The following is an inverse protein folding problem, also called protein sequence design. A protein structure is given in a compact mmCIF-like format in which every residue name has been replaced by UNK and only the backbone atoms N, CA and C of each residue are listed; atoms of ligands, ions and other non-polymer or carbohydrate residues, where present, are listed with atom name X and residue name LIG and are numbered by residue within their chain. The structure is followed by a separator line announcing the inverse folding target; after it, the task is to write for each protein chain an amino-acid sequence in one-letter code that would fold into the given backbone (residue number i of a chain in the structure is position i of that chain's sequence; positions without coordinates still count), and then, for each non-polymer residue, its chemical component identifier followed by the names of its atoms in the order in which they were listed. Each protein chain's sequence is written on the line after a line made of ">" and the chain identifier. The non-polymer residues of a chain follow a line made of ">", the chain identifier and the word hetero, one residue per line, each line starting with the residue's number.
data_IF_165138577263
#
_entry.id   IF_165138577263
#
_cell.length_a   1.000
_cell.length_b   1.000
_cell.length_c   1.000
_cell.angle_alpha   90.00
_cell.angle_beta   90.00
_cell.angle_gamma   90.00
#
_symmetry.space_group_name_H-M   'P 1'
#
loop_
_entity.id
_entity.type
_entity.pdbx_description
1 polymer ?
#
# COMPACT_ATOMS: atom_id res chain seq x y z
N UNK A 1 16.80 -73.91 -6.65
CA UNK A 1 18.81 -73.95 -7.15
C UNK A 1 18.89 -72.44 -7.38
N UNK A 2 19.85 -72.29 -6.54
CA UNK A 2 20.92 -72.53 -5.66
C UNK A 2 21.51 -71.30 -4.95
N UNK A 3 21.96 -71.38 -4.19
CA UNK A 3 23.17 -70.53 -2.69
C UNK A 3 24.19 -70.07 -3.96
N UNK A 4 24.56 -68.81 -3.19
CA UNK A 4 25.92 -68.28 -3.55
C UNK A 4 26.67 -67.32 -2.74
N UNK A 5 27.42 -68.41 -1.97
CA UNK A 5 27.69 -67.71 -0.24
C UNK A 5 29.23 -66.85 -1.31
N UNK A 6 28.89 -65.36 -0.98
CA UNK A 6 30.57 -64.90 -0.87
C UNK A 6 30.64 -64.31 0.51
N UNK A 7 31.71 -64.89 0.99
CA UNK A 7 32.66 -63.95 2.43
C UNK A 7 33.41 -63.29 1.82
N UNK A 8 33.95 -62.02 2.05
CA UNK A 8 34.84 -61.22 2.04
C UNK A 8 35.05 -60.31 2.77
N UNK A 9 35.56 -60.35 4.07
CA UNK A 9 36.73 -59.41 4.88
C UNK A 9 36.32 -57.85 4.90
N UNK A 10 35.27 -57.54 5.63
CA UNK A 10 35.87 -55.93 6.30
C UNK A 10 37.19 -55.79 7.35
N UNK A 11 38.11 -54.93 7.29
CA UNK A 11 39.44 -54.49 7.62
C UNK A 11 38.55 -53.56 9.27
N UNK A 12 39.02 -54.41 10.22
CA UNK A 12 38.57 -53.57 11.44
C UNK A 12 39.49 -52.17 11.68
N UNK A 13 38.92 -50.94 11.28
CA UNK A 13 39.35 -49.55 11.72
C UNK A 13 39.63 -49.50 13.05
N UNK A 14 40.29 -48.75 13.95
CA UNK A 14 40.98 -48.75 15.50
C UNK A 14 39.40 -47.66 16.00
N UNK A 15 38.64 -48.00 16.45
CA UNK A 15 37.34 -46.84 17.44
C UNK A 15 38.20 -45.79 18.27
N UNK A 16 38.16 -44.52 18.23
CA UNK A 16 38.65 -43.65 18.49
C UNK A 16 38.33 -43.61 20.39
N UNK A 17 39.40 -43.04 20.91
CA UNK A 17 39.55 -43.12 22.66
C UNK A 17 38.27 -42.51 23.23
N UNK A 18 37.60 -43.00 24.17
CA UNK A 18 36.22 -42.43 24.89
C UNK A 18 36.59 -40.87 25.47
N UNK A 19 35.51 -40.16 25.28
CA UNK A 19 36.20 -38.47 26.01
C UNK A 19 36.12 -39.02 27.14
N UNK A 20 37.07 -38.42 28.08
CA UNK A 20 37.39 -37.85 29.62
C UNK A 20 35.71 -37.51 30.40
N UNK A 21 35.57 -37.82 31.69
CA UNK A 21 34.54 -37.76 32.56
C UNK A 21 33.99 -36.27 32.65
N UNK A 22 33.06 -35.50 32.13
CA UNK A 22 32.44 -34.65 32.63
C UNK A 22 32.48 -34.30 34.01
N UNK A 23 32.96 -33.46 34.68
CA UNK A 23 33.01 -32.97 35.69
C UNK A 23 31.43 -31.90 35.68
N UNK A 24 30.35 -32.97 37.34
CA UNK A 24 29.40 -32.62 36.55
C UNK A 24 29.27 -31.12 37.16
N UNK A 25 29.28 -30.57 36.53
CA UNK A 25 29.10 -29.11 36.28
C UNK A 25 27.23 -28.91 37.61
N UNK A 26 27.78 -28.01 38.74
CA UNK A 26 26.23 -27.80 39.13
C UNK A 26 25.12 -27.26 38.52
N UNK A 27 23.99 -27.89 38.63
CA UNK A 27 23.00 -26.87 38.03
C UNK A 27 22.68 -25.74 38.83
N UNK A 28 22.13 -24.40 37.82
CA UNK A 28 21.80 -23.22 38.81
C UNK A 28 20.90 -23.81 39.54
N UNK A 29 21.18 -22.78 40.80
CA UNK A 29 19.39 -22.70 41.48
C UNK A 29 18.63 -22.04 40.94
N UNK A 30 17.77 -22.77 41.14
CA UNK A 30 16.21 -21.95 40.90
C UNK A 30 15.79 -20.78 41.66
N UNK A 31 15.63 -19.33 40.66
CA UNK A 31 15.25 -17.93 40.96
C UNK A 31 14.00 -17.95 42.53
N UNK A 32 14.76 -17.30 43.42
CA UNK A 32 14.32 -17.21 44.22
C UNK A 32 12.78 -16.58 44.22
N UNK A 33 11.48 -16.87 45.27
CA UNK A 33 9.89 -16.50 44.86
C UNK A 33 9.71 -15.16 44.75
N UNK A 34 8.73 -14.75 44.03
CA UNK A 34 8.20 -13.31 44.30
C UNK A 34 7.94 -12.94 45.30
N UNK A 35 8.12 -11.61 45.94
CA UNK A 35 7.12 -11.08 47.48
C UNK A 35 6.03 -11.54 47.08
N UNK A 36 5.21 -11.33 48.44
CA UNK A 36 3.96 -11.52 48.26
C UNK A 36 3.23 -10.46 47.41
N UNK A 37 2.21 -11.00 46.72
CA UNK A 37 1.41 -9.73 45.99
C UNK A 37 0.30 -9.30 47.29
N UNK A 38 0.39 -8.01 47.26
CA UNK A 38 -0.78 -7.16 48.04
C UNK A 38 -1.66 -7.37 47.67
N UNK A 39 -3.05 -8.10 48.52
CA UNK A 39 -4.08 -8.67 47.90
C UNK A 39 -4.80 -7.06 47.45
N UNK A 40 -5.01 -6.37 46.59
CA UNK A 40 -5.71 -5.41 45.94
C UNK A 40 -7.22 -5.84 46.49
N UNK A 41 -8.08 -5.65 47.80
CA UNK A 41 -9.40 -5.84 47.74
C UNK A 41 -10.33 -5.81 46.43
N UNK A 42 -10.95 -6.58 46.75
CA UNK A 42 -12.27 -7.19 45.65
C UNK A 42 -13.35 -5.84 46.15
N UNK A 43 -13.93 -4.99 44.81
CA UNK A 43 -15.56 -4.20 45.29
C UNK A 43 -16.03 -4.63 46.06
N UNK A 44 -16.80 -4.37 46.90
CA UNK A 44 -18.12 -5.18 47.31
C UNK A 44 -19.39 -5.47 46.34
N UNK A 45 -20.11 -6.48 46.97
CA UNK A 45 -21.21 -6.86 46.28
C UNK A 45 -22.62 -5.84 46.04
N UNK A 46 -22.92 -5.85 44.92
CA UNK A 46 -24.32 -4.78 45.00
C UNK A 46 -25.73 -5.42 46.31
N UNK A 47 -26.69 -4.16 46.74
CA UNK A 47 -27.49 -4.34 47.34
C UNK A 47 -28.45 -5.38 46.96
N UNK A 48 -29.63 -6.02 47.40
CA UNK A 48 -30.18 -6.69 47.41
C UNK A 48 -31.61 -6.13 46.51
N UNK A 49 -32.37 -7.15 46.07
CA UNK A 49 -33.75 -6.31 45.55
C UNK A 49 -34.69 -6.45 46.75
N UNK A 50 -35.30 -5.20 46.47
CA UNK A 50 -36.06 -4.54 47.77
C UNK A 50 -37.72 -4.81 47.27
N UNK A 51 -38.44 -5.62 47.94
CA UNK A 51 -39.67 -6.02 47.68
C UNK A 51 -40.71 -5.08 47.32
N UNK A 52 -41.77 -5.16 46.33
CA UNK A 52 -42.78 -4.23 45.89
C UNK A 52 -43.58 -4.09 47.48
N UNK A 53 -43.59 -2.93 47.53
CA UNK A 53 -44.71 -2.09 48.65
C UNK A 53 -45.75 -1.50 47.43
N UNK A 54 -47.09 -2.25 47.14
CA UNK A 54 -48.43 -1.80 46.67
C UNK A 54 -48.45 0.02 47.46
N UNK A 55 -48.62 0.50 46.91
CA UNK A 55 -49.46 1.99 47.04
C UNK A 55 -50.29 2.34 46.29
N UNK A 56 -51.69 2.53 46.77
CA UNK A 56 -52.73 2.79 46.33
C UNK A 56 -53.13 4.18 44.94
N UNK A 57 -53.91 3.98 43.65
CA UNK A 57 -53.99 4.54 42.75
C UNK A 57 -54.01 6.36 42.65
N UNK A 58 -54.12 7.32 42.19
CA UNK A 58 -53.85 8.61 42.69
C UNK A 58 -55.10 9.87 42.47
N UNK A 59 -55.61 10.04 42.76
CA UNK A 59 -57.07 11.40 42.20
C UNK A 59 -57.01 12.02 41.12
N UNK A 60 -58.01 12.44 40.10
CA UNK A 60 -57.88 12.38 38.97
C UNK A 60 -57.60 14.18 38.74
N UNK A 61 -56.50 15.10 38.49
CA UNK A 61 -56.09 16.13 38.22
C UNK A 61 -57.06 17.42 37.69
N UNK A 62 -57.28 18.60 38.22
CA UNK A 62 -58.17 19.50 37.33
C UNK A 62 -57.73 19.98 35.97
N UNK A 63 -58.73 20.60 35.18
CA UNK A 63 -58.66 20.71 34.02
C UNK A 63 -57.49 22.16 34.02
N UNK A 64 -56.37 22.04 33.03
CA UNK A 64 -55.76 23.00 32.10
C UNK A 64 -56.21 24.44 32.05
N UNK A 65 -55.47 25.36 32.66
CA UNK A 65 -55.49 26.43 31.73
C UNK A 65 -54.70 26.50 30.51
N UNK A 66 -55.38 27.56 29.56
CA UNK A 66 -54.79 27.21 28.39
C UNK A 66 -53.56 28.63 28.31
N UNK A 67 -51.97 27.61 27.27
CA UNK A 67 -51.12 28.63 27.00
C UNK A 67 -51.56 29.95 26.43
N UNK A 68 -51.04 30.64 26.75
CA UNK A 68 -50.59 32.22 25.82
C UNK A 68 -49.06 32.27 25.34
N UNK A 69 -49.15 32.88 24.07
CA UNK A 69 -47.52 33.42 23.47
C UNK A 69 -46.32 32.11 23.35
N UNK A 70 -46.47 32.38 22.44
CA UNK A 70 -44.87 31.93 21.56
C UNK A 70 -44.61 32.85 20.89
N UNK A 71 -43.31 32.87 20.89
CA UNK A 71 -42.68 34.36 20.67
C UNK A 71 -42.37 34.38 19.14
N UNK A 72 -42.52 35.51 18.18
CA UNK A 72 -42.51 35.02 16.78
C UNK A 72 -41.44 34.49 16.21
N UNK A 73 -41.77 33.66 15.05
CA UNK A 73 -41.02 32.79 14.64
C UNK A 73 -40.53 33.73 13.38
N UNK A 74 -39.73 34.56 13.04
CA UNK A 74 -38.77 35.05 11.89
C UNK A 74 -39.00 33.85 10.68
N UNK A 75 -40.00 34.64 9.67
CA UNK A 75 -40.22 33.60 8.55
C UNK A 75 -39.37 33.79 7.43
N UNK A 76 -37.81 33.93 7.49
CA UNK A 76 -36.87 33.54 6.23
C UNK A 76 -36.83 31.83 6.27
N UNK A 77 -37.12 31.66 5.49
CA UNK A 77 -36.96 30.10 4.97
C UNK A 77 -35.83 30.03 3.79
N UNK A 78 -34.68 30.05 4.18
CA UNK A 78 -33.54 29.91 3.31
C UNK A 78 -33.46 28.33 3.06
N UNK A 79 -33.02 28.45 1.39
CA UNK A 79 -33.11 27.04 1.17
C UNK A 79 -31.63 26.48 1.67
N UNK A 80 -32.20 25.02 2.56
CA UNK A 80 -32.03 24.24 2.90
C UNK A 80 -30.49 23.90 2.42
N UNK A 81 -29.15 23.45 2.72
CA UNK A 81 -27.53 23.14 1.88
C UNK A 81 -27.91 21.64 2.57
N UNK A 82 -27.74 20.59 1.48
CA UNK A 82 -27.95 19.35 2.19
C UNK A 82 -26.54 18.66 2.28
N UNK A 83 -25.96 19.08 3.41
CA UNK A 83 -24.77 18.23 3.44
C UNK A 83 -25.20 17.33 4.85
N UNK A 84 -24.03 16.25 4.90
CA UNK A 84 -23.92 15.29 6.16
C UNK A 84 -22.99 15.71 7.29
N UNK A 85 -23.62 15.92 8.62
CA UNK A 85 -23.56 16.87 9.45
C UNK A 85 -22.20 15.79 10.17
N UNK A 86 -21.51 16.18 10.60
CA UNK A 86 -20.53 15.72 11.33
C UNK A 86 -20.74 15.98 12.97
N UNK A 87 -21.58 15.28 13.98
CA UNK A 87 -22.22 15.62 14.99
C UNK A 87 -20.75 15.08 16.07
N UNK A 88 -19.25 15.01 16.08
CA UNK A 88 -18.59 14.82 16.88
C UNK A 88 -16.86 15.06 16.03
N UNK A 89 -16.35 15.91 16.35
CA UNK A 89 -15.16 15.94 16.19
C UNK A 89 -14.13 15.25 16.61
N UNK A 90 -13.47 14.75 15.60
CA UNK A 90 -12.23 13.37 15.82
C UNK A 90 -11.24 14.01 16.48
N UNK A 91 -10.09 13.80 17.73
CA UNK A 91 -9.53 14.17 18.43
C UNK A 91 -7.99 14.31 17.40
N UNK A 92 -7.22 15.70 17.31
CA UNK A 92 -6.22 15.99 16.54
C UNK A 92 -7.01 16.18 14.78
N UNK A 93 -8.33 16.23 14.90
CA UNK A 93 -8.87 16.56 13.00
C UNK A 93 -8.72 18.11 13.78
N UNK A 94 -8.45 18.49 12.12
CA UNK A 94 -9.25 20.34 11.81
C UNK A 94 -10.10 20.87 12.62
N UNK A 95 -11.59 20.09 12.79
CA UNK A 95 -12.57 20.49 13.11
C UNK A 95 -12.68 20.59 15.28
N UNK A 96 -11.46 19.48 15.74
CA UNK A 96 -11.08 19.54 17.00
C UNK A 96 -9.60 20.68 17.20
N UNK A 97 -9.58 20.76 16.36
CA UNK A 97 -8.28 21.73 16.38
C UNK A 97 -9.15 23.53 16.62
N UNK A 98 -9.87 23.18 15.75
CA UNK A 98 -10.94 24.85 15.44
C UNK A 98 -11.41 24.87 16.82
N UNK A 99 -12.43 23.80 17.37
CA UNK A 99 -13.23 23.91 18.36
C UNK A 99 -12.28 24.52 19.64
N UNK A 100 -10.80 23.88 19.90
CA UNK A 100 -9.86 24.21 20.94
C UNK A 100 -9.62 25.95 20.63
N UNK A 101 -9.34 26.20 19.39
CA UNK A 101 -8.98 27.54 18.96
C UNK A 101 -10.38 28.43 19.79
N UNK A 102 -11.83 28.06 19.62
CA UNK A 102 -12.96 28.67 19.55
C UNK A 102 -12.97 28.95 21.31
N UNK A 103 -12.22 27.32 22.20
CA UNK A 103 -12.30 27.74 23.43
C UNK A 103 -11.36 28.70 23.95
N UNK A 104 -10.33 28.87 23.49
CA UNK A 104 -9.57 29.39 23.89
C UNK A 104 -9.14 31.37 23.84
N UNK A 105 -10.13 31.54 23.48
CA UNK A 105 -10.75 33.07 23.18
C UNK A 105 -10.37 33.77 24.74
N UNK A 106 -9.89 34.03 25.21
CA UNK A 106 -9.77 35.46 26.26
C UNK A 106 -9.91 36.79 25.06
N UNK A 107 -10.81 37.40 26.02
CA UNK A 107 -12.01 38.53 25.23
C UNK A 107 -10.94 39.64 24.13
N UNK A 108 -9.99 39.15 24.21
CA UNK A 108 -9.01 40.81 23.55
C UNK A 108 -9.09 40.18 21.73
N UNK A 109 -8.80 39.36 21.20
CA UNK A 109 -8.88 39.15 19.65
C UNK A 109 -10.19 39.07 19.14
N UNK A 110 -11.18 40.10 18.96
CA UNK A 110 -12.21 40.25 18.39
C UNK A 110 -12.08 40.60 16.88
N UNK A 111 -11.33 41.31 16.86
CA UNK A 111 -10.69 42.36 15.96
C UNK A 111 -10.13 41.62 14.37
N UNK A 112 -9.52 40.49 14.58
CA UNK A 112 -8.70 40.15 13.57
C UNK A 112 -9.29 38.99 12.65
N UNK A 113 -10.54 38.73 12.76
CA UNK A 113 -10.58 36.87 12.43
C UNK A 113 -11.70 37.19 11.67
N UNK A 114 -12.72 38.36 11.16
CA UNK A 114 -13.58 38.82 10.27
C UNK A 114 -13.29 39.28 9.08
N UNK A 115 -12.25 39.15 7.99
CA UNK A 115 -12.11 39.76 6.96
C UNK A 115 -13.08 39.84 5.77
N UNK A 116 -14.55 38.90 6.51
CA UNK A 116 -15.27 38.95 5.43
C UNK A 116 -16.58 38.89 5.87
N UNK A 117 -17.36 40.23 6.36
CA UNK A 117 -18.53 40.64 7.45
C UNK A 117 -19.19 39.29 6.07
N UNK A 118 -20.12 38.52 6.47
CA UNK A 118 -20.87 38.37 5.25
C UNK A 118 -22.34 38.59 5.96
N UNK A 119 -22.77 39.67 4.62
CA UNK A 119 -24.19 40.70 5.32
C UNK A 119 -25.43 39.15 5.15
N UNK A 120 -26.32 39.17 6.23
CA UNK A 120 -27.07 38.07 6.63
C UNK A 120 -28.49 38.71 6.04
N UNK A 121 -28.51 40.07 5.88
CA UNK A 121 -30.04 40.33 4.75
C UNK A 121 -29.05 40.22 3.37
N UNK A 122 -27.89 40.37 2.86
CA UNK A 122 -28.05 39.95 1.73
C UNK A 122 -28.10 38.39 1.00
N UNK A 123 -27.16 37.16 1.82
CA UNK A 123 -27.87 36.06 1.94
C UNK A 123 -29.63 35.97 2.19
N UNK A 124 -29.88 36.30 3.23
CA UNK A 124 -31.60 36.39 2.73
C UNK A 124 -32.42 36.81 1.32
N UNK A 125 -31.69 38.14 0.91
CA UNK A 125 -31.95 38.53 -0.39
C UNK A 125 -32.45 37.04 -1.53
N UNK A 126 -30.61 37.07 -1.46
CA UNK A 126 -30.17 36.12 -2.71
C UNK A 126 -30.57 34.42 -2.48
N UNK A 127 -31.23 33.81 -1.35
CA UNK A 127 -31.39 33.24 -0.87
C UNK A 127 -32.97 32.11 -0.51
N UNK A 128 -33.84 33.71 -0.41
CA UNK A 128 -35.30 33.32 -0.28
C UNK A 128 -35.70 32.71 -1.04
N UNK A 129 -37.19 31.86 -0.65
CA UNK A 129 -37.93 31.39 -1.76
C UNK A 129 -39.43 32.59 -1.57
N UNK A 130 -38.68 32.62 -2.79
CA UNK A 130 -39.74 34.08 -3.18
C UNK A 130 -41.72 33.22 -3.50
N UNK A 131 -42.29 34.28 -2.61
CA UNK A 131 -43.61 33.81 -3.43
C UNK A 131 -43.81 34.32 -4.85
N UNK A 132 -44.13 33.36 -5.50
CA UNK A 132 -45.26 33.41 -6.44
C UNK A 132 -46.80 33.19 -6.38
N UNK A 133 -47.45 34.11 -7.25
CA UNK A 133 -48.88 34.24 -6.95
C UNK A 133 -49.38 33.23 -7.74
N UNK A 134 -50.85 32.81 -7.15
CA UNK A 134 -52.01 31.81 -7.03
C UNK A 134 -51.85 30.99 -9.14
N UNK A 135 -52.27 30.29 -8.75
CA UNK A 135 -52.24 28.91 -10.09
C UNK A 135 -52.85 29.13 -11.03
N UNK A 136 -52.24 28.80 -12.10
CA UNK A 136 -52.83 28.11 -13.64
C UNK A 136 -52.88 26.35 -13.31
N UNK A 137 -53.57 25.84 -13.92
CA UNK A 137 -53.75 24.49 -13.93
C UNK A 137 -52.39 23.78 -14.86
N UNK A 138 -51.16 23.70 -14.46
CA UNK A 138 -50.40 23.26 -15.29
C UNK A 138 -49.15 21.92 -14.63
N UNK A 139 -48.99 21.08 -15.00
CA UNK A 139 -48.71 19.35 -14.86
C UNK A 139 -47.84 19.17 -13.79
N UNK A 140 -48.07 17.94 -13.23
CA UNK A 140 -47.29 17.59 -11.74
C UNK A 140 -46.06 18.01 -12.03
N UNK A 141 -44.90 18.99 -11.45
CA UNK A 141 -44.18 19.12 -11.31
C UNK A 141 -43.05 17.73 -10.57
N UNK A 142 -42.69 16.97 -11.27
CA UNK A 142 -41.57 15.96 -11.05
C UNK A 142 -40.31 17.23 -9.61
N UNK A 143 -40.27 17.00 -8.77
CA UNK A 143 -39.05 17.72 -7.80
C UNK A 143 -37.85 17.87 -8.91
N UNK A 144 -36.89 18.64 -8.93
CA UNK A 144 -35.90 19.45 -9.73
C UNK A 144 -34.49 18.40 -9.35
N UNK A 145 -34.60 17.65 -8.26
CA UNK A 145 -33.47 16.55 -7.83
C UNK A 145 -33.70 15.38 -8.87
N UNK A 146 -35.29 14.34 -9.03
CA UNK A 146 -35.19 13.62 -10.08
C UNK A 146 -34.44 13.93 -11.40
N UNK A 147 -34.67 15.31 -11.97
CA UNK A 147 -34.65 15.53 -13.28
C UNK A 147 -33.61 15.75 -13.42
N UNK A 148 -32.71 15.85 -12.93
CA UNK A 148 -31.31 16.29 -12.80
C UNK A 148 -30.45 14.52 -12.57
N UNK A 149 -31.31 13.74 -12.06
CA UNK A 149 -31.06 12.33 -11.77
C UNK A 149 -31.06 11.71 -13.14
N UNK A 150 -32.40 11.68 -13.48
CA UNK A 150 -32.88 11.62 -14.87
C UNK A 150 -32.08 11.64 -15.74
N UNK A 151 -31.96 13.31 -16.33
CA UNK A 151 -30.85 13.87 -17.23
C UNK A 151 -29.50 12.98 -17.22
N UNK A 152 -29.04 13.12 -16.27
CA UNK A 152 -27.51 12.58 -15.76
C UNK A 152 -27.82 10.90 -16.27
N UNK A 153 -28.13 10.27 -15.88
CA UNK A 153 -29.15 8.82 -16.25
C UNK A 153 -28.95 8.54 -17.44
N UNK A 154 -30.04 9.57 -18.27
CA UNK A 154 -29.90 9.31 -19.65
C UNK A 154 -28.70 9.93 -20.30
N UNK A 155 -27.88 10.72 -20.03
CA UNK A 155 -26.49 11.00 -20.67
C UNK A 155 -25.72 9.77 -20.39
N UNK A 156 -25.66 8.84 -19.51
CA UNK A 156 -24.70 7.76 -18.71
C UNK A 156 -25.03 6.77 -20.16
N UNK A 157 -26.34 6.55 -20.00
CA UNK A 157 -27.01 5.75 -21.10
C UNK A 157 -27.24 5.70 -22.46
N UNK A 158 -26.77 7.23 -23.18
CA UNK A 158 -26.70 7.54 -24.19
C UNK A 158 -24.94 7.28 -24.68
N UNK A 159 -24.21 7.96 -24.00
CA UNK A 159 -22.64 7.35 -23.94
C UNK A 159 -22.53 5.95 -23.71
N UNK A 160 -22.87 5.19 -23.15
CA UNK A 160 -23.60 4.06 -23.26
C UNK A 160 -23.91 2.93 -24.44
N UNK A 161 -24.88 3.90 -24.87
CA UNK A 161 -25.55 3.22 -26.21
C UNK A 161 -24.44 3.19 -27.46
N UNK A 162 -23.52 4.14 -27.83
CA UNK A 162 -22.64 4.55 -28.99
C UNK A 162 -21.50 3.01 -28.97
N UNK A 163 -21.30 3.56 -27.50
CA UNK A 163 -20.20 2.27 -27.22
C UNK A 163 -20.48 0.96 -27.11
N UNK A 164 -21.19 0.40 -26.46
CA UNK A 164 -21.62 -0.87 -25.55
C UNK A 164 -21.93 -1.71 -26.61
N UNK A 165 -21.98 -2.28 -27.99
CA UNK A 165 -22.34 -2.97 -29.04
C UNK A 165 -20.69 -4.10 -29.13
N UNK A 166 -19.96 -2.84 -29.74
CA UNK A 166 -18.36 -3.05 -30.19
C UNK A 166 -17.69 -3.68 -29.07
N UNK A 167 -18.39 -3.16 -27.81
CA UNK A 167 -17.24 -3.69 -26.43
C UNK A 167 -18.05 -4.71 -26.36
N UNK A 168 -19.00 -5.05 -26.40
CA UNK A 168 -19.88 -6.59 -26.00
C UNK A 168 -19.24 -7.60 -26.65
N UNK A 169 -18.95 -7.09 -28.43
CA UNK A 169 -18.57 -8.06 -29.35
C UNK A 169 -17.10 -8.57 -29.48
N UNK A 170 -16.58 -7.69 -28.30
CA UNK A 170 -15.28 -7.41 -28.44
C UNK A 170 -14.75 -8.52 -26.54
N UNK A 171 -15.43 -8.28 -25.54
CA UNK A 171 -15.70 -8.91 -24.53
C UNK A 171 -16.53 -10.45 -24.66
N UNK A 172 -17.51 -10.46 -25.28
CA UNK A 172 -17.31 -12.63 -26.04
C UNK A 172 -17.21 -12.51 -26.53
N UNK A 173 -15.84 -12.34 -28.01
CA UNK A 173 -14.74 -12.44 -28.23
C UNK A 173 -13.87 -12.48 -27.74
N UNK A 174 -13.25 -12.06 -26.91
CA UNK A 174 -11.93 -12.30 -25.57
C UNK A 174 -10.77 -11.54 -26.68
N UNK A 175 -11.62 -10.69 -27.73
CA UNK A 175 -10.19 -9.84 -28.65
C UNK A 175 -9.90 -8.63 -28.14
N UNK A 176 -8.72 -8.92 -27.60
CA UNK A 176 -7.65 -7.45 -27.08
C UNK A 176 -7.23 -6.71 -28.14
N UNK A 177 -7.36 -6.73 -29.57
CA UNK A 177 -7.04 -5.86 -30.40
C UNK A 177 -8.10 -4.85 -30.80
N UNK A 178 -9.54 -5.21 -30.40
CA UNK A 178 -10.83 -4.04 -31.08
C UNK A 178 -10.73 -3.54 -29.91
N UNK A 179 -9.99 -3.77 -28.39
CA UNK A 179 -10.41 -2.92 -26.99
C UNK A 179 -9.02 -3.14 -26.15
N UNK A 180 -8.14 -2.32 -25.90
CA UNK A 180 -6.59 -2.95 -25.34
C UNK A 180 -7.18 -1.86 -24.40
N UNK A 181 -7.74 -0.66 -24.13
CA UNK A 181 -7.67 0.69 -23.21
C UNK A 181 -8.45 -0.19 -21.81
N UNK A 182 -7.94 -0.55 -20.81
CA UNK A 182 -8.10 -0.76 -19.30
C UNK A 182 -9.12 0.79 -19.04
N UNK A 183 -8.52 1.67 -19.14
CA UNK A 183 -9.38 2.86 -18.53
C UNK A 183 -10.38 2.85 -19.38
N UNK A 184 -10.52 3.31 -21.01
CA UNK A 184 -12.10 2.90 -21.22
C UNK A 184 -12.85 1.92 -20.98
N UNK A 185 -12.64 0.90 -20.88
CA UNK A 185 -13.23 -0.16 -19.96
C UNK A 185 -14.13 -0.09 -18.72
N UNK A 186 -13.26 0.56 -17.65
CA UNK A 186 -13.52 1.12 -16.43
C UNK A 186 -14.45 2.08 -16.47
N UNK A 187 -14.60 2.88 -17.19
CA UNK A 187 -14.89 4.55 -17.34
C UNK A 187 -16.93 3.27 -17.65
N UNK A 188 -16.67 2.74 -18.99
CA UNK A 188 -18.00 2.04 -19.06
C UNK A 188 -18.46 1.71 -18.05
N UNK A 189 -17.97 0.69 -17.31
CA UNK A 189 -18.30 -0.34 -16.36
C UNK A 189 -19.21 1.19 -15.24
N UNK A 190 -18.51 2.26 -14.88
CA UNK A 190 -18.86 3.23 -14.49
C UNK A 190 -20.29 3.68 -14.60
N UNK A 191 -20.37 3.81 -16.07
CA UNK A 191 -21.76 4.45 -16.74
C UNK A 191 -23.00 3.27 -17.06
N UNK A 192 -22.51 1.95 -16.32
CA UNK A 192 -23.76 1.10 -15.76
C UNK A 192 -24.82 1.86 -14.42
N UNK A 193 -26.08 1.64 -15.06
CA UNK A 193 -27.00 2.40 -13.86
C UNK A 193 -26.56 1.32 -12.74
N UNK A 194 -26.39 2.18 -11.82
CA UNK A 194 -26.87 1.63 -10.56
C UNK A 194 -28.22 0.53 -10.02
N UNK A 195 -28.30 -0.60 -8.88
CA UNK A 195 -29.79 -1.17 -8.70
C UNK A 195 -30.81 0.12 -8.69
N UNK A 196 -30.00 0.85 -7.76
CA UNK A 196 -31.23 2.00 -7.66
C UNK A 196 -31.34 3.08 -8.73
N UNK A 197 -30.49 2.94 -9.87
CA UNK A 197 -30.94 3.97 -10.90
C UNK A 197 -31.76 2.85 -11.75
N UNK A 198 -31.91 1.76 -11.99
CA UNK A 198 -32.82 0.59 -12.80
C UNK A 198 -34.56 0.75 -11.83
N UNK A 199 -34.12 0.83 -10.16
CA UNK A 199 -35.77 0.99 -9.89
C UNK A 199 -35.86 2.16 -10.18
N UNK A 200 -34.79 3.72 -9.61
CA UNK A 200 -35.91 4.94 -10.14
C UNK A 200 -36.68 5.02 -11.35
N UNK A 201 -35.96 4.45 -12.61
CA UNK A 201 -36.24 4.33 -13.91
C UNK A 201 -37.63 3.86 -14.17
N UNK A 202 -37.61 2.94 -13.30
CA UNK A 202 -38.73 1.80 -12.89
C UNK A 202 -40.10 2.78 -12.62
N UNK A 203 -40.01 3.29 -11.66
CA UNK A 203 -41.37 4.32 -10.44
C UNK A 203 -41.06 5.53 -11.05
N UNK A 204 -40.50 6.27 -11.87
CA UNK A 204 -40.96 7.67 -12.23
C UNK A 204 -41.96 7.69 -13.46
N UNK A 205 -42.78 8.75 -13.25
CA UNK A 205 -44.01 9.28 -13.99
C UNK A 205 -43.80 10.11 -14.27
N UNK A 206 -43.09 11.18 -13.92
CA UNK A 206 -42.43 12.57 -15.28
C UNK A 206 -42.69 12.23 -16.42
N UNK A 207 -42.36 13.11 -17.22
CA UNK A 207 -42.09 13.33 -18.81
C UNK A 207 -40.69 12.39 -18.98
N UNK A 208 -40.62 11.22 -19.16
CA UNK A 208 -39.62 10.53 -19.11
C UNK A 208 -38.25 10.78 -20.55
N UNK A 209 -38.96 11.61 -20.93
CA UNK A 209 -37.87 11.96 -22.11
C UNK A 209 -37.91 10.44 -23.10
N UNK A 210 -36.55 10.19 -24.25
CA UNK A 210 -36.17 9.56 -24.74
C UNK A 210 -36.06 8.21 -23.69
N UNK A 211 -35.57 8.10 -22.36
CA UNK A 211 -34.92 7.47 -21.34
C UNK A 211 -35.93 5.93 -21.03
N UNK A 212 -36.96 5.83 -21.75
CA UNK A 212 -37.58 4.56 -21.49
C UNK A 212 -37.25 3.99 -22.72
N UNK A 213 -37.53 4.49 -23.69
CA UNK A 213 -37.33 4.20 -25.24
C UNK A 213 -35.41 3.95 -25.34
N UNK A 214 -34.59 4.45 -24.89
CA UNK A 214 -33.15 4.21 -24.55
C UNK A 214 -32.86 2.95 -23.68
N UNK A 215 -33.75 2.77 -22.34
CA UNK A 215 -33.57 1.46 -21.94
C UNK A 215 -34.48 0.16 -22.87
N UNK A 216 -35.12 0.78 -23.37
CA UNK A 216 -35.93 -0.87 -24.18
C UNK A 216 -34.76 -0.75 -24.91
N UNK A 217 -34.60 0.41 -25.96
CA UNK A 217 -33.25 -0.74 -26.85
C UNK A 217 -31.84 -1.06 -26.11
N UNK A 218 -31.02 -0.44 -24.73
CA UNK A 218 -30.68 -0.93 -24.30
C UNK A 218 -30.89 -2.73 -24.09
N UNK A 219 -31.87 -3.19 -23.50
CA UNK A 219 -32.31 -4.19 -23.12
C UNK A 219 -32.82 -5.07 -24.07
N UNK A 220 -32.72 -4.36 -25.36
CA UNK A 220 -32.73 -5.35 -26.82
C UNK A 220 -31.33 -5.17 -27.61
N UNK A 221 -30.71 -4.59 -27.31
CA UNK A 221 -29.14 -4.72 -27.77
C UNK A 221 -28.46 -5.17 -27.14
N UNK A 222 -29.09 -5.46 -25.58
CA UNK A 222 -28.17 -6.28 -24.88
C UNK A 222 -29.13 -7.64 -23.92
N UNK A 223 -28.55 -8.38 -25.58
CA UNK A 223 -28.90 -9.77 -25.58
C UNK A 223 -28.37 -10.57 -24.61
N UNK A 224 -27.36 -10.14 -24.16
CA UNK A 224 -26.04 -10.96 -23.59
C UNK A 224 -26.42 -10.65 -22.12
N UNK A 225 -26.69 -11.73 -21.19
CA UNK A 225 -26.96 -11.84 -20.20
C UNK A 225 -25.69 -11.33 -19.27
N UNK A 226 -25.34 -10.64 -18.29
CA UNK A 226 -24.45 -10.27 -17.47
C UNK A 226 -23.17 -9.47 -17.62
N UNK A 227 -23.78 -8.69 -18.90
CA UNK A 227 -22.46 -7.76 -19.85
C UNK A 227 -21.76 -7.21 -18.87
N UNK A 228 -22.23 -6.38 -17.59
CA UNK A 228 -20.81 -5.85 -16.58
C UNK A 228 -19.96 -7.06 -16.06
N UNK A 229 -20.30 -8.45 -15.88
CA UNK A 229 -19.84 -9.12 -15.25
C UNK A 229 -18.03 -9.30 -16.11
N UNK A 230 -19.04 -10.09 -17.80
CA UNK A 230 -18.08 -10.24 -18.71
C UNK A 230 -17.38 -9.12 -19.45
N UNK A 231 -17.59 -8.05 -19.37
CA UNK A 231 -16.66 -6.79 -19.34
C UNK A 231 -15.75 -6.41 -17.88
N UNK A 232 -16.18 -6.96 -16.83
CA UNK A 232 -15.05 -6.87 -15.58
C UNK A 232 -13.89 -8.52 -16.30
N UNK A 233 -14.59 -9.43 -16.56
CA UNK A 233 -13.92 -10.23 -17.09
C UNK A 233 -12.91 -10.05 -17.99
N UNK A 234 -13.24 -9.36 -18.93
CA UNK A 234 -12.26 -9.13 -20.03
C UNK A 234 -11.20 -8.01 -19.70
N UNK A 235 -11.82 -6.99 -18.97
CA UNK A 235 -10.89 -5.78 -18.39
C UNK A 235 -9.80 -6.29 -17.54
N UNK A 236 -10.07 -7.98 -16.84
CA UNK A 236 -8.60 -8.49 -16.58
C UNK A 236 -7.85 -9.31 -17.42
N UNK A 237 -8.34 -9.72 -18.14
CA UNK A 237 -7.82 -10.51 -18.97
C UNK A 237 -6.83 -9.29 -19.55
N UNK A 238 -7.66 -8.25 -20.25
CA UNK A 238 -6.08 -7.22 -20.70
C UNK A 238 -5.25 -6.87 -19.93
N UNK A 239 -4.91 -6.72 -18.61
CA UNK A 239 -4.41 -6.56 -17.67
C UNK A 239 -3.68 -7.44 -17.13
N UNK A 240 -3.83 -8.57 -17.08
CA UNK A 240 -3.41 -9.91 -16.37
C UNK A 240 -1.69 -10.13 -17.33
N UNK A 241 -1.32 -10.22 -18.30
CA UNK A 241 -0.28 -10.27 -19.14
C UNK A 241 0.55 -9.05 -18.50
N UNK A 242 0.58 -8.09 -18.46
CA UNK A 242 1.24 -6.99 -17.74
C UNK A 242 1.36 -7.06 -16.64
N UNK A 243 0.63 -7.75 -15.44
CA UNK A 243 0.37 -7.56 -14.15
C UNK A 243 1.59 -8.74 -13.94
N UNK A 244 1.29 -9.81 -14.84
CA UNK A 244 2.55 -10.93 -14.58
C UNK A 244 3.71 -10.81 -15.11
N UNK A 245 4.11 -10.13 -16.31
CA UNK A 245 5.51 -9.62 -16.26
C UNK A 245 6.06 -8.93 -15.13
N UNK A 246 5.21 -8.03 -14.65
CA UNK A 246 5.52 -6.96 -13.73
C UNK A 246 5.87 -7.89 -12.39
N UNK A 247 5.15 -8.55 -12.32
CA UNK A 247 5.04 -9.56 -10.61
C UNK A 247 7.18 -10.46 -10.62
N UNK A 248 6.55 -10.41 -11.96
CA UNK A 248 7.83 -11.78 -12.00
C UNK A 248 8.84 -10.90 -12.63
N UNK A 249 9.18 -9.68 -13.33
CA UNK A 249 10.45 -9.02 -12.76
C UNK A 249 10.75 -8.24 -11.46
N UNK A 250 9.56 -8.25 -10.95
CA UNK A 250 9.84 -7.78 -9.77
C UNK A 250 10.81 -8.74 -9.09
N UNK A 251 10.01 -10.12 -8.47
CA UNK A 251 10.42 -11.15 -7.70
C UNK A 251 11.70 -11.74 -7.94
N UNK A 252 12.10 -11.57 -9.36
CA UNK A 252 13.41 -12.04 -10.15
C UNK A 252 14.51 -11.13 -9.78
N UNK A 253 14.05 -9.78 -9.54
CA UNK A 253 15.09 -8.60 -8.92
C UNK A 253 15.53 -9.27 -7.34
N UNK A 254 14.18 -9.10 -6.91
CA UNK A 254 14.44 -9.13 -5.33
C UNK A 254 15.40 -10.67 -5.20
N UNK A 255 15.04 -11.63 -5.84
CA UNK A 255 16.12 -12.67 -5.38
C UNK A 255 17.39 -12.82 -5.60
N UNK A 256 17.91 -12.11 -7.40
CA UNK A 256 18.85 -12.17 -7.57
C UNK A 256 19.83 -11.07 -6.79
N UNK A 257 19.07 -10.06 -5.97
CA UNK A 257 19.58 -9.20 -5.58
C UNK A 257 20.00 -9.50 -4.29
N UNK A 258 19.19 -10.61 -3.56
CA UNK A 258 19.36 -10.79 -2.27
C UNK A 258 20.86 -12.26 -2.65
N UNK A 259 20.81 -12.77 -3.19
CA UNK A 259 22.25 -14.17 -3.97
C UNK A 259 23.52 -12.57 -4.36
N UNK A 260 23.26 -11.85 -5.14
CA UNK A 260 24.09 -10.83 -5.16
C UNK A 260 24.69 -10.82 -4.01
N UNK A 261 24.26 -10.04 -2.98
CA UNK A 261 24.51 -9.89 -1.95
C UNK A 261 25.37 -10.62 -0.95
N UNK A 262 24.60 -12.31 -0.97
CA UNK A 262 25.21 -12.88 0.07
C UNK A 262 26.18 -13.51 -0.72
N UNK A 263 26.56 -13.68 -2.15
CA UNK A 263 27.50 -14.61 -2.11
C UNK A 263 28.72 -13.64 -2.86
N UNK A 264 27.90 -12.04 -3.12
CA UNK A 264 29.70 -11.32 -3.11
C UNK A 264 30.67 -11.59 -2.42
N UNK A 265 31.90 -11.53 -2.97
CA UNK A 265 32.89 -11.88 -1.72
C UNK A 265 33.82 -10.57 -1.74
N UNK A 266 33.55 -9.53 -2.69
CA UNK A 266 34.17 -8.13 -2.39
C UNK A 266 33.60 -7.75 -1.73
N UNK A 267 32.15 -7.88 -1.83
CA UNK A 267 30.80 -6.95 -0.43
C UNK A 267 31.32 -7.54 1.18
N UNK A 268 31.97 -8.56 1.28
CA UNK A 268 32.49 -9.40 2.70
C UNK A 268 33.89 -8.54 2.68
N UNK A 269 34.73 -8.76 1.80
CA UNK A 269 35.97 -8.37 1.89
C UNK A 269 35.78 -6.67 2.34
N UNK A 270 35.30 -6.08 1.67
CA UNK A 270 34.65 -4.24 1.50
C UNK A 270 34.73 -4.08 3.37
N UNK A 271 33.46 -5.06 3.96
CA UNK A 271 32.54 -4.78 5.52
C UNK A 271 33.62 -5.42 6.42
N UNK A 272 34.91 -6.06 6.31
CA UNK A 272 35.70 -6.95 6.58
C UNK A 272 36.87 -5.54 7.03
N UNK A 273 37.45 -4.70 6.02
CA UNK A 273 38.01 -3.80 5.76
C UNK A 273 37.71 -2.80 6.50
N UNK A 274 36.49 -2.16 6.78
CA UNK A 274 35.47 -1.40 7.49
C UNK A 274 35.83 -1.19 8.69
N UNK A 275 35.14 -2.82 8.96
CA UNK A 275 35.24 -3.24 10.34
C UNK A 275 36.87 -3.42 11.21
N UNK A 276 38.11 -3.13 10.27
CA UNK A 276 38.95 -3.33 10.75
C UNK A 276 39.62 -1.89 11.08
N UNK A 277 39.40 -1.12 9.95
CA UNK A 277 39.36 0.57 10.09
C UNK A 277 38.76 1.35 10.84
N UNK A 278 37.48 0.66 11.30
CA UNK A 278 36.84 0.98 12.32
C UNK A 278 37.46 0.95 14.10
N UNK A 279 37.78 -0.61 14.15
CA UNK A 279 38.42 -1.33 15.07
C UNK A 279 40.05 -0.55 15.12
N UNK A 280 40.39 -0.08 14.28
CA UNK A 280 41.75 0.89 14.68
C UNK A 280 41.40 2.14 15.21
N UNK A 281 40.90 2.71 14.49
CA UNK A 281 40.27 4.29 15.02
C UNK A 281 39.66 4.29 16.12
N UNK A 282 38.99 3.14 16.94
CA UNK A 282 38.42 3.15 18.30
C UNK A 282 38.92 2.08 19.08
N UNK A 283 40.28 1.87 19.16
CA UNK A 283 41.11 1.55 20.19
C UNK A 283 41.45 2.22 20.64
N UNK A 284 40.85 1.37 22.23
CA UNK A 284 41.34 2.05 23.88
C UNK A 284 40.13 2.79 24.38
N UNK A 285 39.18 2.82 22.91
CA UNK A 285 37.79 3.36 23.41
C UNK A 285 37.02 1.82 23.79
N UNK A 286 35.44 2.23 24.66
CA UNK A 286 34.42 1.22 24.63
C UNK A 286 33.82 0.86 23.56
N UNK A 287 34.10 1.60 22.43
CA UNK A 287 33.81 0.84 20.83
C UNK A 287 34.98 0.06 20.09
N UNK A 288 35.57 -0.02 20.51
CA UNK A 288 36.82 -0.77 19.89
C UNK A 288 36.40 -2.31 20.21
N UNK A 289 37.49 -2.85 19.11
CA UNK A 289 37.61 -4.35 19.23
C UNK A 289 36.04 -5.41 19.33
N UNK A 290 35.16 -4.17 18.50
CA UNK A 290 33.92 -4.62 18.11
C UNK A 290 34.49 -6.12 16.58
N UNK A 291 33.31 -6.79 16.84
CA UNK A 291 32.77 -8.19 16.38
C UNK A 291 32.20 -7.47 14.81
N UNK A 292 31.49 -6.45 14.97
CA UNK A 292 30.88 -6.38 13.82
C UNK A 292 29.93 -4.96 13.89
N UNK A 293 29.43 -4.85 12.69
CA UNK A 293 28.53 -3.11 12.76
C UNK A 293 27.37 -3.05 12.42
N UNK A 294 26.42 -2.24 13.10
CA UNK A 294 25.35 -2.10 11.91
C UNK A 294 25.03 -1.43 11.31
N UNK A 295 23.92 -2.33 10.21
CA UNK A 295 24.01 -1.32 8.46
C UNK A 295 24.42 -0.12 8.41
N UNK A 296 23.84 0.40 8.84
CA UNK A 296 23.43 2.42 9.37
C UNK A 296 25.02 2.69 9.48
N UNK A 297 25.92 2.36 9.93
CA UNK A 297 26.82 2.64 10.60
C UNK A 297 28.10 2.89 8.98
N UNK A 298 27.74 1.80 7.76
CA UNK A 298 28.57 2.33 6.50
C UNK A 298 28.08 4.03 6.31
N UNK A 299 27.17 4.74 6.26
CA UNK A 299 26.97 5.94 6.19
C UNK A 299 27.83 6.85 6.46
N UNK A 300 28.08 6.65 8.14
CA UNK A 300 28.90 7.40 8.72
C UNK A 300 30.32 7.46 8.30
N UNK A 301 30.86 6.36 7.40
CA UNK A 301 32.04 6.81 6.93
C UNK A 301 32.86 8.12 6.38
N UNK A 302 31.31 8.20 5.84
CA UNK A 302 31.19 9.68 4.61
C UNK A 302 30.77 11.12 5.30
N UNK A 303 30.92 11.04 6.55
CA UNK A 303 30.50 11.95 7.72
C UNK A 303 31.61 12.08 8.48
N UNK A 304 32.62 11.03 8.33
CA UNK A 304 33.58 11.43 9.32
C UNK A 304 35.06 11.84 8.96
N UNK A 305 35.18 12.77 9.41
CA UNK A 305 36.44 13.72 8.54
C UNK A 305 38.03 13.36 9.46
N UNK A 306 38.85 13.64 8.56
CA UNK A 306 40.21 13.34 9.24
C UNK A 306 40.54 15.24 9.69
N UNK A 307 41.68 15.52 10.66
CA UNK A 307 41.53 16.40 10.91
C UNK A 307 41.97 17.87 10.16
N UNK A 308 42.63 17.72 8.79
CA UNK A 308 42.12 18.89 7.85
C UNK A 308 41.42 18.95 6.49
N UNK A 309 39.96 18.41 7.28
CA UNK A 309 38.70 18.40 6.72
C UNK A 309 38.52 18.08 5.06
N UNK A 310 39.77 17.85 5.13
CA UNK A 310 39.72 17.87 2.95
C UNK A 310 39.37 16.18 3.16
N UNK A 311 39.48 15.56 3.86
CA UNK A 311 39.09 13.58 3.34
C UNK A 311 38.23 13.14 4.44
N UNK A 312 37.53 12.32 3.49
CA UNK A 312 36.59 11.72 4.80
C UNK A 312 37.25 10.59 5.30
N UNK A 313 36.53 9.65 5.95
CA UNK A 313 37.59 7.70 6.05
C UNK A 313 36.61 6.76 5.41
N UNK A 314 35.81 7.31 4.00
CA UNK A 314 35.60 6.43 2.84
C UNK A 314 36.82 7.06 1.88
N UNK A 315 36.72 8.37 1.77
CA UNK A 315 37.77 8.75 0.83
C UNK A 315 38.95 7.79 0.93
N UNK A 316 39.50 7.87 2.66
CA UNK A 316 40.45 7.10 2.73
C UNK A 316 40.02 5.21 2.43
N UNK A 317 39.67 5.44 2.90
CA UNK A 317 39.17 3.42 2.60
C UNK A 317 39.21 3.49 1.03
N UNK A 318 38.67 4.02 0.15
CA UNK A 318 38.90 4.11 -1.35
C UNK A 318 40.53 4.12 -1.81
N UNK A 319 41.07 5.22 -0.74
CA UNK A 319 42.76 5.53 -1.17
C UNK A 319 43.47 3.72 -0.87
N UNK A 320 43.08 3.65 0.34
CA UNK A 320 44.08 2.43 0.59
C UNK A 320 43.42 0.97 -0.14
N UNK A 321 41.98 0.85 -0.38
CA UNK A 321 41.75 -0.36 -1.48
C UNK A 321 42.48 -0.10 -2.54
N UNK A 322 42.56 1.14 -3.36
CA UNK A 322 43.36 1.69 -4.58
C UNK A 322 45.01 1.23 -4.94
N UNK A 323 45.04 1.51 -3.53
CA UNK A 323 46.82 0.91 -3.51
C UNK A 323 47.02 -0.79 -3.01
N UNK A 324 46.34 -1.59 -2.61
CA UNK A 324 46.28 -2.79 -1.85
C UNK A 324 45.56 -3.74 -2.46
N UNK A 325 43.99 -3.48 -2.79
CA UNK A 325 43.61 -4.39 -3.39
C UNK A 325 42.19 -3.56 -4.31
N UNK A 326 42.80 -3.45 -5.76
CA UNK A 326 42.21 -2.20 -6.52
C UNK A 326 41.14 -3.12 -6.83
N UNK A 327 40.93 -4.39 -6.99
CA UNK A 327 40.24 -5.24 -7.56
C UNK A 327 38.61 -4.87 -6.33
N UNK A 328 38.36 -4.31 -5.20
CA UNK A 328 37.56 -4.44 -4.90
C UNK A 328 37.17 -2.56 -4.82
N UNK A 329 37.41 -1.83 -5.38
CA UNK A 329 36.82 -0.80 -5.85
C UNK A 329 35.58 -0.77 -7.13
N UNK A 330 35.34 -2.07 -8.08
CA UNK A 330 34.23 -2.08 -8.58
C UNK A 330 33.32 -3.56 -8.05
N UNK A 331 33.61 -3.62 -6.42
CA UNK A 331 32.35 -4.53 -6.19
C UNK A 331 31.06 -3.98 -6.28
N UNK A 332 30.49 -3.21 -6.75
CA UNK A 332 29.64 -2.72 -7.09
C UNK A 332 28.47 -3.44 -8.49
N UNK A 333 29.90 -3.86 -9.16
CA UNK A 333 29.82 -4.64 -10.18
C UNK A 333 28.99 -5.77 -10.03
N UNK A 334 29.26 -6.45 -8.86
CA UNK A 334 28.64 -7.74 -8.15
C UNK A 334 27.34 -7.47 -8.00
N UNK A 335 26.52 -6.61 -7.60
CA UNK A 335 25.57 -6.21 -7.13
C UNK A 335 24.15 -4.78 -8.47
N UNK A 336 24.05 -5.95 -9.35
CA UNK A 336 23.26 -5.28 -10.77
C UNK A 336 22.27 -5.02 -10.23
N UNK A 337 21.48 -5.81 -9.91
CA UNK A 337 19.66 -5.81 -9.27
C UNK A 337 19.25 -5.10 -7.85
N UNK A 338 20.70 -4.84 -7.38
CA UNK A 338 20.44 -4.02 -6.29
C UNK A 338 19.45 -2.43 -6.10
N UNK A 339 20.09 -1.97 -7.65
CA UNK A 339 18.98 -0.57 -7.68
C UNK A 339 17.11 -1.11 -7.86
N UNK A 340 17.38 -2.10 -8.51
CA UNK A 340 16.24 -2.32 -9.14
C UNK A 340 15.26 -3.02 -7.93
N UNK A 341 15.88 -4.07 -6.94
CA UNK A 341 15.48 -4.46 -6.02
C UNK A 341 15.37 -3.20 -4.87
N UNK A 342 16.06 -1.70 -4.60
CA UNK A 342 15.53 -0.91 -3.94
C UNK A 342 14.38 -0.11 -3.92
N UNK A 343 13.52 -0.31 -5.28
CA UNK A 343 12.62 0.08 -5.65
C UNK A 343 11.11 -0.73 -5.31
N UNK A 344 11.47 -1.58 -4.95
CA UNK A 344 10.78 -2.98 -4.07
C UNK A 344 10.14 -2.89 -3.42
N UNK A 345 8.37 -2.76 -2.77
CA UNK A 345 8.24 -3.08 -2.03
C UNK A 345 7.53 -4.75 -1.73
N UNK A 346 7.90 -5.66 -1.02
CA UNK A 346 7.74 -6.64 -0.74
C UNK A 346 6.09 -6.58 -0.50
N UNK A 347 5.40 -6.17 0.41
CA UNK A 347 4.20 -5.93 0.80
C UNK A 347 3.14 -5.43 -0.75
N UNK A 348 3.40 -4.43 -1.44
CA UNK A 348 2.72 -4.33 -2.81
C UNK A 348 2.63 -5.63 -3.51
N UNK A 349 4.04 -6.38 -4.04
CA UNK A 349 3.82 -7.44 -4.27
C UNK A 349 3.37 -8.66 -4.24
N UNK A 350 2.62 -9.02 -2.69
CA UNK A 350 2.15 -10.09 -1.72
C UNK A 350 0.26 -9.29 -2.40
N UNK A 351 0.16 -8.13 -2.59
CA UNK A 351 -1.24 -7.76 -2.13
C UNK A 351 -1.51 -7.42 -4.18
N UNK A 352 -0.54 -7.52 -5.07
CA UNK A 352 -0.84 -7.56 -6.86
C UNK A 352 -0.79 -9.31 -6.91
N UNK A 353 -0.49 -9.82 -6.43
CA UNK A 353 -0.28 -11.61 -6.15
C UNK A 353 -1.76 -11.94 -5.49
N UNK A 354 -1.98 -11.61 -4.48
CA UNK A 354 -3.11 -11.59 -3.61
C UNK A 354 -4.78 -10.82 -4.78
N UNK A 355 -4.33 -9.94 -5.24
CA UNK A 355 -5.71 -9.17 -6.39
C UNK A 355 -5.54 -10.07 -7.83
N UNK A 356 -4.86 -10.68 -7.97
CA UNK A 356 -4.78 -11.67 -9.41
C UNK A 356 -5.31 -12.61 -9.06
N UNK A 357 -5.08 -13.33 -7.74
CA UNK A 357 -5.52 -15.11 -7.37
C UNK A 357 -6.73 -14.85 -6.68
N UNK A 358 -7.62 -13.38 -6.32
CA UNK A 358 -8.86 -13.31 -6.47
C UNK A 358 -9.65 -12.95 -7.79
N UNK A 359 -8.63 -12.23 -8.42
CA UNK A 359 -9.48 -12.07 -9.78
C UNK A 359 -9.63 -13.20 -10.43
N UNK A 360 -8.84 -13.65 -10.29
CA UNK A 360 -9.16 -15.82 -11.42
C UNK A 360 -10.23 -16.45 -10.36
N UNK A 361 -10.50 -15.83 -9.20
CA UNK A 361 -11.70 -16.84 -8.76
C UNK A 361 -12.96 -16.20 -9.10
N UNK A 362 -12.98 -14.75 -9.48
CA UNK A 362 -14.14 -14.15 -10.28
C UNK A 362 -14.07 -14.49 -11.44
N UNK A 363 -13.15 -15.01 -12.16
CA UNK A 363 -13.42 -15.66 -13.57
C UNK A 363 -14.25 -16.93 -13.54
N UNK A 364 -13.63 -17.77 -12.53
CA UNK A 364 -14.19 -19.14 -12.40
C UNK A 364 -15.76 -18.92 -12.14
N UNK A 365 -16.11 -18.36 -11.06
CA UNK A 365 -17.51 -17.45 -10.93
C UNK A 365 -18.02 -16.99 -12.20
N UNK A 366 -17.59 -16.68 -12.74
CA UNK A 366 -18.41 -16.25 -14.33
C UNK A 366 -18.70 -16.90 -15.19
N UNK A 367 -17.43 -18.05 -15.12
CA UNK A 367 -17.36 -19.21 -16.48
C UNK A 367 -18.66 -19.68 -15.71
N UNK A 368 -18.35 -20.21 -14.34
CA UNK A 368 -19.76 -21.36 -13.91
C UNK A 368 -21.27 -20.29 -14.24
N UNK A 369 -21.35 -19.44 -14.03
CA UNK A 369 -22.35 -18.47 -13.83
C UNK A 369 -23.26 -18.53 -15.28
N UNK A 370 -22.14 -18.64 -16.64
CA UNK A 370 -22.40 -18.18 -17.99
C UNK A 370 -22.96 -19.90 -18.36
N UNK A 371 -23.05 -20.63 -18.14
CA UNK A 371 -23.45 -22.21 -18.06
C UNK A 371 -24.98 -21.96 -18.40
N UNK A 372 -25.76 -20.90 -18.13
CA UNK A 372 -27.38 -20.66 -17.97
C UNK A 372 -27.39 -19.93 -19.23
N UNK A 373 -26.62 -19.01 -19.92
CA UNK A 373 -26.82 -18.29 -20.87
C UNK A 373 -27.28 -18.67 -22.23
N UNK A 374 -27.51 -19.74 -22.32
CA UNK A 374 -27.46 -20.33 -24.18
C UNK A 374 -26.67 -20.14 -24.63
N UNK A 375 -26.64 -20.45 -25.80
CA UNK A 375 -26.16 -20.54 -27.33
C UNK A 375 -24.93 -19.11 -27.38
N UNK A 376 -25.96 -17.95 -26.75
CA UNK A 376 -24.85 -16.83 -27.04
C UNK A 376 -23.74 -16.57 -26.76
N UNK A 377 -23.10 -17.31 -24.97
CA UNK A 377 -22.07 -17.43 -24.57
C UNK A 377 -21.35 -18.60 -24.67
N UNK A 378 -21.46 -19.10 -25.69
CA UNK A 378 -21.15 -20.54 -25.61
C UNK A 378 -19.35 -20.09 -26.18
N UNK A 379 -19.06 -19.07 -27.19
CA UNK A 379 -17.58 -18.75 -27.75
C UNK A 379 -17.10 -17.70 -26.46
N UNK A 380 -17.73 -17.13 -25.72
CA UNK A 380 -17.19 -16.55 -25.00
C UNK A 380 -16.75 -17.58 -23.71
N UNK A 381 -17.55 -18.78 -23.48
CA UNK A 381 -17.06 -19.71 -22.14
C UNK A 381 -15.91 -20.89 -22.75
N UNK A 382 -15.57 -21.11 -23.91
CA UNK A 382 -14.87 -21.81 -24.29
C UNK A 382 -13.17 -20.94 -24.32
N UNK A 383 -12.87 -19.60 -24.72
CA UNK A 383 -12.39 -18.71 -24.66
C UNK A 383 -11.84 -18.28 -23.04
N UNK A 384 -12.82 -18.19 -22.04
CA UNK A 384 -12.52 -17.83 -20.88
C UNK A 384 -12.14 -19.21 -20.24
N UNK A 385 -12.43 -20.38 -20.73
CA UNK A 385 -11.82 -21.57 -20.33
C UNK A 385 -10.30 -21.78 -20.01
N UNK A 386 -9.89 -21.57 -21.62
CA UNK A 386 -8.71 -21.65 -21.94
C UNK A 386 -7.69 -20.90 -21.63
N UNK A 387 -8.25 -19.26 -21.57
CA UNK A 387 -7.69 -18.27 -20.58
C UNK A 387 -7.53 -18.72 -19.28
N UNK A 388 -8.57 -19.14 -18.39
CA UNK A 388 -8.33 -19.57 -16.77
C UNK A 388 -7.46 -20.45 -16.84
N UNK A 389 -6.98 -21.57 -17.89
CA UNK A 389 -5.86 -22.63 -17.52
C UNK A 389 -4.80 -21.92 -17.83
N UNK A 390 -4.26 -20.93 -18.86
CA UNK A 390 -3.61 -20.24 -19.13
C UNK A 390 -2.81 -19.56 -17.76
N UNK A 391 -3.95 -18.49 -17.15
CA UNK A 391 -3.50 -17.68 -16.18
C UNK A 391 -3.55 -18.28 -14.80
N UNK A 392 -4.02 -19.75 -14.75
CA UNK A 392 -3.45 -20.48 -13.72
C UNK A 392 -2.60 -21.11 -13.93
N UNK A 393 -1.78 -21.24 -14.80
CA UNK A 393 -0.35 -21.63 -14.91
C UNK A 393 0.50 -20.63 -14.16
N UNK A 394 0.51 -19.39 -15.41
CA UNK A 394 1.46 -18.52 -15.12
C UNK A 394 1.50 -18.07 -13.53
N UNK A 395 0.04 -17.68 -12.49
CA UNK A 395 -0.04 -17.73 -11.75
C UNK A 395 0.56 -18.24 -10.62
N UNK A 396 1.00 -19.60 -10.72
CA UNK A 396 1.28 -21.36 -9.89
C UNK A 396 2.97 -20.73 -10.22
N UNK A 397 3.36 -20.31 -11.04
CA UNK A 397 4.51 -20.10 -12.01
C UNK A 397 5.41 -18.89 -11.10
N UNK A 398 4.50 -17.59 -11.17
CA UNK A 398 4.79 -16.37 -10.03
C UNK A 398 4.28 -16.87 -8.58
N UNK A 399 3.72 -17.80 -8.19
CA UNK A 399 3.78 -17.84 -6.89
C UNK A 399 5.03 -18.79 -6.54
N UNK A 400 5.68 -19.60 -7.42
CA UNK A 400 6.73 -20.44 -7.14
C UNK A 400 8.08 -19.68 -7.21
N UNK A 401 8.02 -18.25 -7.79
CA UNK A 401 9.21 -17.42 -7.41
C UNK A 401 8.76 -17.11 -6.32
N UNK A 402 7.55 -16.77 -5.95
CA UNK A 402 7.40 -15.21 -4.87
C UNK A 402 7.98 -16.43 -3.31
N UNK A 403 7.48 -17.64 -3.07
CA UNK A 403 7.96 -18.11 -1.62
C UNK A 403 9.22 -17.73 -1.42
N UNK A 404 10.27 -18.22 -2.83
CA UNK A 404 11.73 -18.27 -2.58
C UNK A 404 12.35 -17.05 -2.31
N UNK A 405 11.60 -15.57 -3.16
CA UNK A 405 12.07 -14.24 -2.77
C UNK A 405 11.55 -13.74 -1.61
N UNK A 406 10.77 -13.81 -1.04
CA UNK A 406 9.73 -13.53 0.56
C UNK A 406 10.90 -14.44 1.08
N UNK A 407 11.50 -15.73 1.20
CA UNK A 407 12.42 -16.44 2.21
C UNK A 407 13.57 -15.79 2.19
N UNK A 408 14.07 -15.29 1.04
CA UNK A 408 15.33 -14.93 0.27
C UNK A 408 15.66 -13.47 0.97
N UNK A 409 14.28 -12.68 1.43
CA UNK A 409 14.39 -11.52 1.70
C UNK A 409 14.43 -11.27 2.94
N UNK A 410 13.57 -12.62 4.06
CA UNK A 410 13.70 -13.03 5.22
C UNK A 410 15.23 -12.99 5.66
N UNK A 411 15.74 -13.97 5.12
CA UNK A 411 17.38 -14.70 5.47
C UNK A 411 18.49 -13.29 5.22
N UNK A 412 17.96 -12.60 4.21
CA UNK A 412 18.78 -10.97 4.06
C UNK A 412 18.66 -9.97 5.18
N UNK A 413 17.64 -9.68 5.46
CA UNK A 413 17.03 -9.11 7.05
C UNK A 413 17.96 -9.92 8.11
N UNK A 414 17.95 -11.26 7.83
CA UNK A 414 18.78 -11.75 9.23
C UNK A 414 19.77 -12.04 8.83
N UNK A 415 20.95 -12.09 8.35
CA UNK A 415 21.78 -11.98 7.63
C UNK A 415 22.66 -11.06 8.07
N UNK A 416 21.79 -9.04 7.96
CA UNK A 416 22.47 -8.26 8.32
C UNK A 416 21.98 -8.25 9.73
N UNK A 417 21.09 -9.18 10.81
CA UNK A 417 20.76 -8.83 11.94
C UNK A 417 19.11 -8.51 11.51
N UNK A 418 18.11 -9.21 12.63
CA UNK A 418 16.98 -9.10 12.26
C UNK A 418 16.52 -7.85 12.76
N UNK A 419 17.11 -6.57 12.69
CA UNK A 419 16.44 -5.83 12.57
C UNK A 419 16.24 -4.43 11.07
N UNK A 420 16.30 -5.44 10.46
CA UNK A 420 16.51 -4.26 8.91
C UNK A 420 15.86 -5.17 8.54
N UNK A 421 14.53 -4.39 8.19
CA UNK A 421 13.52 -4.70 6.62
C UNK A 421 14.27 -5.03 5.46
N UNK A 422 13.91 -5.80 4.06
CA UNK A 422 14.75 -6.07 3.22
C UNK A 422 14.98 -4.54 2.24
N UNK A 423 13.69 -4.00 1.85
CA UNK A 423 13.65 -2.07 1.79
C UNK A 423 14.67 -1.13 2.63
N UNK A 424 14.89 -1.69 3.72
CA UNK A 424 16.01 -0.96 4.33
C UNK A 424 17.31 -1.55 4.06
N UNK A 425 17.54 -2.58 4.27
CA UNK A 425 18.92 -3.40 3.72
C UNK A 425 19.53 -2.87 2.21
N UNK A 426 18.45 -2.99 1.60
CA UNK A 426 18.73 -2.44 -0.44
C UNK A 426 18.94 -0.84 0.18
N UNK A 427 18.15 0.20 0.17
CA UNK A 427 18.28 1.04 0.19
C UNK A 427 19.90 1.81 1.29
N UNK A 428 19.88 0.93 2.19
CA UNK A 428 21.39 1.36 3.07
C UNK A 428 22.58 1.04 1.68
N UNK A 429 22.66 -0.62 1.47
CA UNK A 429 23.70 -0.57 0.88
C UNK A 429 23.91 0.37 -0.87
N UNK A 430 23.00 0.59 -1.29
CA UNK A 430 22.48 1.12 -2.48
C UNK A 430 23.42 2.70 -2.33
N UNK A 431 22.51 3.54 -1.44
CA UNK A 431 23.17 4.26 -0.64
C UNK A 431 24.85 4.43 -0.59
N UNK A 432 25.40 3.54 -0.04
CA UNK A 432 26.78 3.20 0.65
C UNK A 432 27.31 3.10 -0.66
N UNK A 433 27.09 2.28 -1.62
CA UNK A 433 27.75 2.45 -2.83
C UNK A 433 27.70 3.71 -3.82
N UNK A 434 27.02 4.39 -3.53
CA UNK A 434 27.22 5.91 -4.27
C UNK A 434 28.03 6.49 -4.13
N UNK A 435 27.92 6.55 -2.24
CA UNK A 435 28.65 7.39 -1.84
C UNK A 435 29.91 7.02 -1.78
N UNK A 436 30.34 5.87 -2.06
CA UNK A 436 32.04 4.76 -2.00
C UNK A 436 32.36 5.15 -3.67
N UNK A 437 31.47 5.16 -4.53
CA UNK A 437 31.75 5.67 -5.98
C UNK A 437 31.74 6.92 -6.07
N UNK A 438 31.41 7.89 -5.50
CA UNK A 438 31.60 9.48 -5.51
C UNK A 438 32.78 9.69 -4.54
N UNK A 439 33.20 8.63 -3.54
CA UNK A 439 34.68 9.37 -3.00
C UNK A 439 35.47 8.45 -3.53
N UNK A 440 35.38 7.50 -3.92
CA UNK A 440 36.61 7.12 -5.47
C UNK A 440 37.10 8.24 -6.71
N UNK A 441 35.58 8.40 -7.00
CA UNK A 441 35.72 9.29 -8.02
C UNK A 441 36.68 10.93 -8.03
N UNK A 442 36.52 11.07 -6.44
CA UNK A 442 37.19 12.35 -6.25
C UNK A 442 38.30 12.31 -5.83
N UNK A 443 38.89 11.13 -5.59
CA UNK A 443 40.27 10.83 -4.54
C UNK A 443 40.79 10.56 -6.09
N UNK A 444 39.98 10.00 -7.45
CA UNK A 444 40.91 9.87 -8.54
C UNK A 444 41.36 11.42 -9.01
N UNK A 445 39.81 12.30 -9.42
CA UNK A 445 40.10 13.52 -9.84
C UNK A 445 41.62 14.44 -8.94
N UNK A 446 41.58 14.47 -7.29
CA UNK A 446 42.52 14.74 -6.83
C UNK A 446 44.00 14.53 -7.21
N UNK A 447 43.80 12.91 -7.09
CA UNK A 447 45.73 12.55 -7.54
C UNK A 447 45.75 13.04 -9.14
N UNK A 448 45.36 13.40 -10.12
CA UNK A 448 45.30 13.66 -11.63
C UNK A 448 45.47 15.21 -11.31
N UNK A 449 45.02 15.46 -10.41
CA UNK A 449 45.29 17.33 -10.13
C UNK A 449 46.67 17.19 -9.13
N UNK A 450 47.00 16.51 -8.85
CA UNK A 450 48.11 16.92 -7.97
C UNK A 450 49.27 15.82 -8.84
N UNK A 451 49.41 15.01 -9.97
CA UNK A 451 50.52 14.89 -11.43
C UNK A 451 50.77 16.07 -11.30
N UNK A 452 49.68 16.57 -11.88
CA UNK A 452 49.53 18.06 -13.01
C UNK A 452 50.33 18.61 -12.17
N UNK A 453 49.96 19.08 -11.20
CA UNK A 453 50.78 20.39 -10.65
C UNK A 453 52.38 20.30 -10.15
N UNK A 454 52.59 18.66 -10.05
CA UNK A 454 53.92 18.09 -9.74
C UNK A 454 54.55 18.05 -11.48
N UNK A 455 53.72 17.93 -12.19
CA UNK A 455 54.84 17.91 -13.66
C UNK A 455 54.69 19.50 -13.81
N UNK A 456 54.19 20.24 -13.57
CA UNK A 456 54.35 21.49 -13.85
C UNK A 456 55.24 22.43 -12.85
N UNK A 457 55.66 22.16 -11.97
CA UNK A 457 56.29 22.29 -10.98
C UNK A 457 57.81 21.81 -11.18
N UNK A 458 58.02 20.60 -12.30
CA UNK A 458 59.35 19.80 -12.33
C UNK A 458 59.81 20.76 -13.92
N UNK A 459 58.91 21.24 -14.58
CA UNK A 459 58.99 21.77 -15.88
C UNK A 459 59.51 23.00 -15.26
N UNK A 460 59.09 23.69 -14.59
CA UNK A 460 59.70 24.72 -13.84
C UNK A 460 60.87 25.00 -13.35
N UNK A 461 61.29 24.05 -12.52
CA UNK A 461 62.42 23.85 -12.22
C UNK A 461 63.68 23.32 -13.07
N UNK A 462 63.35 22.80 -14.43
CA UNK A 462 64.41 22.09 -15.40
C UNK A 462 64.40 23.35 -16.12
N UNK A 463 63.33 24.59 -16.08
CA UNK A 463 63.86 25.63 -16.95
C UNK A 463 64.65 26.89 -16.27
N UNK A 464 64.94 26.41 -15.15
CA UNK A 464 65.52 27.76 -13.48
C UNK A 464 67.37 26.92 -14.04
#
# INVERSE_FOLDING_TARGET
>A
MSLVDISGAYSLVPLPPPPPPLMRRRAPLPPPPPPPLMRRRAPPPPPPPLMRRRAPPPPPPPPLPRPCSRPPKTKCSLKPLHWVKKTRALPGSLWDELQRRQECRDIEDEQILCAIELSVSEIETIFSLGAKPKPKPEPEKVPLIDLRRATNTEIRLMLLNIRLPDMIAAAMAMDESRLDDFDQIENLINLFPTKEDMKFLLTYTGDKGNCEQLFQYLQEVVKVPRVESKLRVFSFKIQFGTKITKLTKGLNAVNSACEEIRTSQKLKDIMENILCLGNILNQGTARGRAVGFRLDSLLILSETRADNSKMTLMHYLCKVLASKASDLLDFHKDLENLESASKIQLKSLAEEIQAITKGLEKLKQELTASETDGPVSQVFRKLLKEFISNAETQVATVMALYYPARGNAEALAHYFGYHYPFEQVTATLLSFIRLFKKAHEENVKQADLEKKKAAKEAEMEKTK
#
